data_IF_252846496561
#
_entry.id   IF_252846496561
#
_cell.length_a   1.000
_cell.length_b   1.000
_cell.length_c   1.000
_cell.angle_alpha   90.00
_cell.angle_beta   90.00
_cell.angle_gamma   90.00
#
_symmetry.space_group_name_H-M   'P 1'
#
loop_
_entity.id
_entity.type
_entity.pdbx_description
1 polymer ?
#
# COMPACT_ATOMS: atom_id res chain seq x y z
N UNK A 1 0.03 11.87 -19.32
CA UNK A 1 0.79 10.80 -18.76
C UNK A 1 1.44 11.82 -17.81
N UNK A 2 1.33 11.64 -16.43
CA UNK A 2 2.23 12.12 -15.12
C UNK A 2 3.55 11.58 -15.12
N UNK A 3 4.56 12.23 -15.74
CA UNK A 3 6.04 12.10 -15.49
C UNK A 3 6.27 12.31 -14.21
N UNK A 4 5.99 11.30 -12.90
CA UNK A 4 5.90 11.09 -11.86
C UNK A 4 7.48 10.88 -11.85
N UNK A 5 8.42 12.18 -11.83
CA UNK A 5 9.57 11.99 -11.40
C UNK A 5 9.86 11.67 -10.24
N UNK A 6 10.42 10.23 -10.03
CA UNK A 6 10.43 9.28 -9.18
C UNK A 6 11.67 10.15 -8.42
N UNK A 7 11.57 10.55 -6.92
CA UNK A 7 12.93 11.15 -6.63
C UNK A 7 13.72 10.09 -6.05
N UNK A 8 14.86 10.30 -6.33
CA UNK A 8 15.78 9.85 -6.12
C UNK A 8 16.41 9.53 -4.71
N UNK A 9 15.93 8.56 -4.75
CA UNK A 9 16.38 7.35 -3.77
C UNK A 9 17.66 7.63 -2.99
N UNK A 10 18.71 8.19 -3.61
CA UNK A 10 20.06 7.57 -3.71
C UNK A 10 20.27 7.71 -2.45
N UNK A 11 19.97 9.11 -1.34
CA UNK A 11 20.38 8.66 0.35
C UNK A 11 19.97 7.79 0.97
N UNK A 12 19.12 6.98 0.76
CA UNK A 12 18.79 5.83 0.88
C UNK A 12 19.54 4.44 0.73
N UNK A 13 19.46 4.65 -0.56
CA UNK A 13 20.33 3.80 -1.26
C UNK A 13 22.06 3.56 -0.69
N UNK A 14 22.26 4.65 -0.83
CA UNK A 14 23.74 5.32 0.04
C UNK A 14 23.89 4.47 1.14
N UNK A 15 23.22 4.90 2.54
CA UNK A 15 22.45 5.02 3.46
C UNK A 15 22.37 3.12 3.57
N UNK A 16 22.02 1.87 2.64
CA UNK A 16 21.59 0.76 3.05
C UNK A 16 23.38 -0.03 1.92
N UNK A 17 24.08 0.39 1.17
CA UNK A 17 24.83 0.48 0.80
C UNK A 17 25.75 0.27 1.92
N UNK A 18 25.92 1.15 2.72
CA UNK A 18 26.96 1.45 4.08
C UNK A 18 26.49 0.43 5.32
N UNK A 19 25.50 0.02 5.31
CA UNK A 19 24.47 -0.65 6.85
C UNK A 19 24.66 -1.64 6.22
N UNK A 20 24.34 -2.46 5.02
CA UNK A 20 24.47 -3.89 4.88
C UNK A 20 25.69 -4.27 3.67
N UNK A 21 25.21 -5.61 3.26
CA UNK A 21 26.38 -6.26 2.40
C UNK A 21 26.08 -5.99 0.84
N UNK A 22 24.91 -5.28 0.45
CA UNK A 22 24.09 -4.96 -0.75
C UNK A 22 24.90 -3.71 -1.57
N UNK A 23 25.51 -4.95 -2.76
CA UNK A 23 25.60 -3.46 -3.86
C UNK A 23 24.88 -2.42 -4.09
N UNK A 24 25.32 -1.59 -4.75
CA UNK A 24 24.45 -0.67 -5.10
C UNK A 24 23.19 -0.29 -5.57
N UNK A 25 23.23 -1.35 -7.03
CA UNK A 25 22.27 -1.49 -8.13
C UNK A 25 20.95 -2.69 -6.91
N UNK A 26 21.76 -3.74 -6.22
CA UNK A 26 20.16 -4.62 -5.26
C UNK A 26 20.10 -3.81 -4.30
N UNK A 27 20.78 -2.53 -3.54
CA UNK A 27 20.23 -1.80 -2.69
C UNK A 27 18.91 -1.17 -3.54
N UNK A 28 19.19 -0.39 -4.57
CA UNK A 28 18.89 0.55 -5.69
C UNK A 28 17.45 -0.54 -6.39
N UNK A 29 17.30 -1.61 -6.08
CA UNK A 29 16.50 -2.69 -6.70
C UNK A 29 15.36 -2.84 -5.72
N UNK A 30 15.80 -2.93 -4.18
CA UNK A 30 15.19 -3.29 -3.26
C UNK A 30 14.56 -2.16 -2.66
N UNK A 31 15.14 -1.32 -2.83
CA UNK A 31 14.33 0.31 -2.33
C UNK A 31 12.71 0.33 -3.60
N UNK A 32 13.06 0.06 -5.06
CA UNK A 32 12.16 -0.13 -5.80
C UNK A 32 10.78 -0.97 -5.78
N UNK A 33 11.63 -2.54 -5.32
CA UNK A 33 10.16 -3.24 -4.64
C UNK A 33 9.60 -3.22 -3.62
N UNK A 34 10.41 -2.62 -2.57
CA UNK A 34 9.40 -2.01 -1.57
C UNK A 34 8.57 -1.09 -1.39
N UNK A 35 8.42 -0.11 -2.44
CA UNK A 35 7.94 1.00 -2.95
C UNK A 35 7.10 0.68 -3.71
N UNK A 36 6.91 -0.05 -4.92
CA UNK A 36 6.64 -0.78 -5.51
C UNK A 36 4.93 -2.00 -4.47
N UNK A 37 5.87 -2.60 -3.92
CA UNK A 37 5.01 -2.93 -2.62
C UNK A 37 4.25 -2.36 -1.63
N UNK A 38 4.67 -1.09 -1.78
CA UNK A 38 3.46 0.07 -0.87
C UNK A 38 3.09 0.86 -1.76
N UNK A 39 3.00 1.01 -3.36
CA UNK A 39 2.58 1.73 -4.06
C UNK A 39 0.85 1.70 -4.22
N UNK A 40 0.23 0.77 -4.05
CA UNK A 40 -1.08 -0.39 -4.05
C UNK A 40 -1.64 1.53 -3.15
N UNK A 41 -2.25 1.77 -3.02
CA UNK A 41 -3.21 3.13 -2.78
C UNK A 41 -3.84 2.75 -1.72
N UNK A 42 -4.12 3.40 -0.90
CA UNK A 42 -5.69 3.27 0.33
C UNK A 42 -6.86 2.63 -0.59
N UNK A 43 -6.86 3.34 -1.72
CA UNK A 43 -8.17 2.92 -2.49
C UNK A 43 -8.58 1.71 -3.34
N UNK A 44 -6.99 1.20 -3.49
CA UNK A 44 -6.66 0.08 -4.48
C UNK A 44 -6.68 -1.14 -3.53
N UNK A 45 -6.36 -0.93 -2.23
CA UNK A 45 -6.53 -2.19 -1.70
C UNK A 45 -7.62 -2.03 -1.03
N UNK A 46 -8.42 -1.15 -0.53
CA UNK A 46 -9.73 -1.44 0.07
C UNK A 46 -10.82 -1.88 -1.28
N UNK A 47 -10.40 -1.94 -2.61
CA UNK A 47 -11.52 -2.45 -3.82
C UNK A 47 -10.70 -3.82 -4.29
N UNK A 48 -9.71 -4.18 -3.73
CA UNK A 48 -9.02 -5.30 -3.99
C UNK A 48 -9.89 -6.50 -2.99
N UNK A 49 -9.32 -5.56 -1.36
CA UNK A 49 -9.75 -6.55 -0.30
C UNK A 49 -11.38 -6.57 -0.54
N UNK A 50 -12.15 -5.68 -0.75
CA UNK A 50 -13.45 -6.08 -1.00
C UNK A 50 -14.11 -7.00 -2.00
N UNK A 51 -13.49 -7.08 -3.13
CA UNK A 51 -13.35 -8.38 -4.32
C UNK A 51 -13.63 -9.55 -3.40
N UNK A 52 -12.20 -9.92 -2.68
CA UNK A 52 -11.87 -10.97 -2.23
C UNK A 52 -12.31 -11.02 -0.78
N UNK A 53 -13.22 -10.61 0.03
CA UNK A 53 -14.08 -10.78 1.13
C UNK A 53 -15.69 -11.36 0.64
N UNK A 54 -15.62 -10.55 -0.26
CA UNK A 54 -16.98 -10.81 -1.22
C UNK A 54 -16.80 -12.07 -1.93
N UNK A 55 -15.96 -12.45 -2.73
CA UNK A 55 -15.57 -13.82 -3.27
C UNK A 55 -16.16 -14.79 -2.45
N UNK A 56 -15.18 -14.89 -0.78
CA UNK A 56 -15.06 -15.53 0.36
C UNK A 56 -17.11 -15.48 0.78
N UNK A 57 -17.97 -14.88 0.13
CA UNK A 57 -19.01 -15.21 1.01
C UNK A 57 -19.43 -13.88 2.18
N UNK A 58 -18.52 -13.36 2.21
CA UNK A 58 -18.75 -12.03 3.36
C UNK A 58 -20.10 -10.55 2.48
N UNK A 59 -20.61 -10.96 3.82
CA UNK A 59 -21.76 -9.90 4.12
C UNK A 59 -21.11 -8.40 3.62
N UNK A 60 -21.37 -7.11 3.17
CA UNK A 60 -21.21 -6.10 2.91
C UNK A 60 -20.95 -5.24 4.13
N UNK A 61 -21.49 -5.67 5.42
CA UNK A 61 -21.25 -4.92 6.79
C UNK A 61 -19.87 -5.34 7.11
N UNK A 62 -20.12 -6.71 7.66
CA UNK A 62 -18.76 -7.60 7.65
C UNK A 62 -17.50 -7.35 6.97
N UNK A 63 -17.41 -6.80 5.66
CA UNK A 63 -16.17 -6.70 4.13
C UNK A 63 -15.79 -5.42 5.08
N UNK A 64 -16.53 -4.40 5.29
CA UNK A 64 -16.34 -3.31 5.53
C UNK A 64 -15.40 -2.40 7.17
N UNK A 65 -16.30 -3.73 8.41
CA UNK A 65 -15.78 -3.84 9.62
C UNK A 65 -14.14 -4.40 9.24
N UNK A 66 -14.19 -5.30 8.85
CA UNK A 66 -12.51 -6.75 8.69
C UNK A 66 -11.79 -5.15 7.83
N UNK A 67 -12.21 -4.59 7.00
CA UNK A 67 -11.51 -3.41 6.45
C UNK A 67 -10.91 -2.44 7.15
N UNK A 68 -11.69 -1.82 7.73
CA UNK A 68 -11.60 -0.95 9.00
C UNK A 68 -10.28 -1.21 9.87
N UNK A 69 -10.63 -3.33 10.17
CA UNK A 69 -9.66 -3.30 11.31
C UNK A 69 -7.92 -3.23 10.35
N UNK A 70 -8.01 -3.94 9.79
CA UNK A 70 -6.65 -4.18 8.84
C UNK A 70 -6.03 -2.98 8.38
N UNK A 71 -6.26 -1.78 7.91
CA UNK A 71 -5.83 -0.39 7.42
C UNK A 71 -5.15 -0.33 8.47
N UNK A 72 -5.24 0.10 9.50
CA UNK A 72 -4.02 0.42 10.65
C UNK A 72 -2.58 -0.35 10.26
N UNK A 73 -2.68 -1.52 10.28
CA UNK A 73 -1.61 -2.22 9.79
C UNK A 73 -1.15 -2.44 8.42
N UNK A 74 -1.33 -1.37 8.06
CA UNK A 74 -0.71 -1.20 6.40
C UNK A 74 0.59 -0.68 6.71
N UNK A 75 1.65 -0.73 6.44
CA UNK A 75 3.07 -0.18 6.41
C UNK A 75 3.35 1.34 5.99
N UNK A 76 2.33 1.09 4.87
CA UNK A 76 1.90 3.09 4.78
C UNK A 76 0.35 2.85 5.23
N UNK A 77 0.60 3.24 6.37
CA UNK A 77 -0.98 3.88 7.14
C UNK A 77 -1.29 5.07 6.27
N UNK A 78 -2.71 4.83 5.83
CA UNK A 78 -3.54 5.89 5.20
C UNK A 78 -4.30 6.73 6.70
N UNK A 79 -4.53 7.90 6.55
CA UNK A 79 -5.37 8.30 7.92
C UNK A 79 -6.51 7.31 7.99
N UNK A 80 -7.17 7.38 8.78
CA UNK A 80 -7.98 6.46 9.46
C UNK A 80 -9.38 6.67 8.57
N UNK A 81 -9.96 5.79 8.35
CA UNK A 81 -11.00 5.63 6.77
C UNK A 81 -12.00 5.56 7.59
N UNK A 82 -13.46 6.47 7.72
CA UNK A 82 -15.10 6.30 8.20
C UNK A 82 -15.48 4.88 7.19
N UNK A 83 -16.41 4.16 7.56
CA UNK A 83 -17.38 3.65 7.38
C UNK A 83 -17.66 3.69 5.96
N UNK A 84 -18.19 5.24 5.91
CA UNK A 84 -18.98 6.17 4.91
C UNK A 84 -17.68 6.81 3.60
N UNK A 85 -16.41 6.55 4.18
CA UNK A 85 -15.20 7.01 3.04
C UNK A 85 -14.92 5.64 2.29
N UNK A 86 -15.42 4.32 3.22
CA UNK A 86 -15.06 2.76 2.71
C UNK A 86 -16.18 2.81 1.45
N UNK A 87 -17.50 3.51 1.83
CA UNK A 87 -18.19 2.80 0.59
C UNK A 87 -18.30 3.48 -0.48
N UNK A 88 -17.38 5.02 0.14
CA UNK A 88 -17.18 5.52 -1.46
C UNK A 88 -16.23 5.34 -1.96
N UNK A 89 -15.10 4.61 -1.39
CA UNK A 89 -14.06 3.88 -2.56
C UNK A 89 -14.65 2.95 -2.96
N UNK A 90 -15.38 2.09 -2.86
CA UNK A 90 -15.80 0.88 -3.81
C UNK A 90 -17.25 0.76 -4.33
N UNK A 91 -18.08 2.09 -4.50
CA UNK A 91 -19.18 2.35 -4.92
C UNK A 91 -19.55 3.83 -5.61
N UNK A 92 -18.61 4.65 -5.09
CA UNK A 92 -18.63 5.96 -5.47
C UNK A 92 -17.71 6.61 -6.64
#
# INVERSE_FOLDING_TARGET
MLDRRTPSHDDLVDHLVRTTALQRGEAARVVLDVLAYFDETTEEYVRRRHRELQARGLTNPAIFDRISEELPHRAVAPPALSLRQLRRVVYG
#
